data_IF_422754803689
#
_entry.id   IF_422754803689
#
_cell.length_a   1.000
_cell.length_b   1.000
_cell.length_c   1.000
_cell.angle_alpha   90.00
_cell.angle_beta   90.00
_cell.angle_gamma   90.00
#
_symmetry.space_group_name_H-M   'P 1'
#
loop_
_entity.id
_entity.type
_entity.pdbx_description
1 polymer ?
#
# COMPACT_ATOMS: atom_id res chain seq x y z
N UNK A 1 6.54 38.01 -21.19
CA UNK A 1 5.56 38.10 -19.71
C UNK A 1 5.81 36.21 -19.56
N UNK A 2 6.77 36.32 -18.47
CA UNK A 2 7.00 35.46 -17.80
C UNK A 2 5.89 34.64 -16.91
N UNK A 3 5.13 33.87 -17.10
CA UNK A 3 4.02 33.50 -16.60
C UNK A 3 4.78 32.57 -14.76
N UNK A 4 4.42 33.81 -14.02
CA UNK A 4 4.61 33.02 -12.63
C UNK A 4 3.77 32.59 -12.07
N UNK A 5 3.55 31.31 -12.60
CA UNK A 5 3.26 29.86 -11.87
C UNK A 5 3.62 29.76 -10.22
N UNK A 6 2.44 29.76 -9.56
CA UNK A 6 2.74 29.94 -8.35
C UNK A 6 3.58 28.16 -8.36
N UNK A 7 4.72 27.07 -7.54
CA UNK A 7 5.00 26.01 -7.47
C UNK A 7 4.22 25.18 -6.98
N UNK A 8 3.75 24.02 -8.08
CA UNK A 8 2.50 23.31 -7.77
C UNK A 8 2.93 22.43 -6.76
N UNK A 9 2.11 21.73 -5.89
CA UNK A 9 2.39 20.93 -4.51
C UNK A 9 3.31 19.42 -5.43
N UNK A 10 4.32 19.57 -4.99
CA UNK A 10 4.77 17.50 -4.91
C UNK A 10 3.75 16.79 -4.90
N UNK A 11 3.35 15.86 -5.43
CA UNK A 11 2.54 14.49 -5.07
C UNK A 11 3.69 13.21 -5.84
N UNK A 12 3.62 12.35 -4.25
CA UNK A 12 4.20 10.90 -4.81
C UNK A 12 3.24 9.81 -4.36
N UNK A 13 3.50 9.24 -5.88
CA UNK A 13 2.72 7.43 -5.90
C UNK A 13 3.09 6.69 -5.11
N UNK A 14 2.49 6.48 -3.90
CA UNK A 14 3.07 4.82 -3.20
C UNK A 14 2.33 3.76 -3.83
N UNK A 15 2.67 2.45 -4.60
CA UNK A 15 2.18 1.46 -5.43
C UNK A 15 2.43 0.08 -4.06
N UNK A 16 2.18 -0.67 -3.48
CA UNK A 16 2.11 -2.20 -3.22
C UNK A 16 1.58 -2.94 -3.77
N UNK A 17 1.78 -4.42 -3.82
CA UNK A 17 0.94 -5.34 -4.30
C UNK A 17 0.80 -6.38 -3.29
N UNK A 18 -0.15 -6.73 -3.08
CA UNK A 18 -1.34 -7.89 -1.96
C UNK A 18 -0.32 -9.31 -2.33
N UNK A 19 0.20 -9.75 -3.24
CA UNK A 19 1.10 -10.61 -3.70
C UNK A 19 1.83 -10.42 -4.71
N UNK A 20 3.13 -11.07 -4.89
CA UNK A 20 4.42 -11.19 -5.98
C UNK A 20 3.15 -11.48 -7.66
N UNK A 21 2.68 -12.09 -7.69
CA UNK A 21 1.77 -12.28 -9.04
C UNK A 21 0.95 -11.51 -9.37
N UNK A 22 0.75 -10.50 -8.36
CA UNK A 22 -0.40 -9.37 -8.63
C UNK A 22 0.61 -8.32 -9.43
N UNK A 23 2.36 -8.27 -8.91
CA UNK A 23 2.63 -7.43 -10.02
C UNK A 23 2.97 -7.38 -11.53
N UNK A 24 2.26 -8.44 -11.86
CA UNK A 24 2.06 -8.47 -13.74
C UNK A 24 1.39 -6.99 -14.29
N UNK A 25 2.26 -6.16 -14.48
CA UNK A 25 1.75 -5.26 -15.40
C UNK A 25 0.74 -4.42 -15.26
N UNK A 26 -0.71 -4.54 -15.37
CA UNK A 26 -1.84 -4.03 -15.40
C UNK A 26 -2.25 -3.66 -14.23
N UNK A 27 -2.04 -4.21 -12.77
CA UNK A 27 -2.14 -3.88 -11.38
C UNK A 27 -1.62 -2.21 -11.80
N UNK A 28 0.05 -2.49 -11.83
CA UNK A 28 0.76 -1.10 -11.71
C UNK A 28 -0.24 0.20 -12.33
N UNK A 29 -0.04 -0.31 -13.79
CA UNK A 29 -0.40 0.77 -14.97
C UNK A 29 -1.74 0.90 -14.58
N UNK A 30 -2.79 0.89 -14.14
CA UNK A 30 -3.85 1.18 -13.05
C UNK A 30 -4.08 2.21 -12.08
N UNK A 31 -2.67 1.59 -10.75
CA UNK A 31 -2.67 2.69 -10.11
C UNK A 31 -1.90 3.90 -10.14
N UNK A 32 -1.42 3.68 -11.16
CA UNK A 32 -0.54 4.95 -11.80
C UNK A 32 -1.22 6.03 -12.61
N UNK A 33 -2.18 5.43 -13.53
CA UNK A 33 -3.28 6.26 -14.40
C UNK A 33 -3.95 6.55 -12.87
N UNK A 34 -4.20 6.11 -12.17
CA UNK A 34 -5.49 7.11 -10.90
C UNK A 34 -4.38 8.06 -10.45
N UNK A 35 -3.36 8.20 -9.79
CA UNK A 35 -2.35 8.91 -9.64
C UNK A 35 -1.95 10.10 -10.19
N UNK A 36 -1.89 9.88 -11.86
CA UNK A 36 -1.56 10.72 -12.68
C UNK A 36 -2.97 11.58 -12.74
N UNK A 37 -3.96 10.85 -13.05
CA UNK A 37 -5.42 11.52 -13.18
C UNK A 37 -5.99 13.05 -11.64
N UNK A 38 -5.29 11.90 -10.64
CA UNK A 38 -5.48 12.88 -9.56
C UNK A 38 -4.94 13.79 -9.22
N UNK A 39 -3.28 14.03 -9.99
CA UNK A 39 -2.56 15.14 -9.72
C UNK A 39 -2.97 15.85 -10.60
N UNK A 40 -3.38 15.91 -11.91
CA UNK A 40 -3.80 16.01 -12.85
C UNK A 40 -5.19 17.27 -12.47
N UNK A 41 -5.97 16.36 -12.03
CA UNK A 41 -6.96 17.05 -11.54
C UNK A 41 -7.33 18.50 -9.95
N UNK A 42 -6.19 17.97 -9.76
CA UNK A 42 -5.62 18.51 -8.37
C UNK A 42 -4.53 19.88 -8.55
N UNK A 43 -4.36 19.61 -10.28
CA UNK A 43 -2.87 20.49 -10.46
C UNK A 43 -1.23 20.76 -9.51
N UNK A 44 -1.48 19.21 -9.00
CA UNK A 44 -0.30 18.41 -8.15
C UNK A 44 0.89 18.56 -9.29
N UNK A 45 1.95 18.24 -8.95
CA UNK A 45 3.41 18.15 -9.83
C UNK A 45 3.44 16.94 -9.30
N UNK A 46 3.28 15.41 -10.02
CA UNK A 46 3.96 14.27 -9.67
C UNK A 46 5.08 13.91 -10.14
N UNK A 47 5.60 13.80 -8.97
CA UNK A 47 7.41 13.43 -9.28
C UNK A 47 7.12 11.50 -9.66
N UNK A 48 7.77 11.33 -10.75
CA UNK A 48 7.41 10.31 -11.77
C UNK A 48 8.91 9.44 -11.07
N UNK A 49 9.12 9.75 -10.20
CA UNK A 49 10.61 8.81 -9.24
C UNK A 49 9.12 8.04 -8.39
N UNK A 50 8.80 6.75 -8.86
CA UNK A 50 8.91 5.85 -7.94
C UNK A 50 9.82 5.63 -6.77
N UNK A 51 9.66 5.72 -5.38
CA UNK A 51 11.13 5.63 -4.87
C UNK A 51 12.05 5.15 -4.57
N UNK A 52 12.28 4.47 -5.76
CA UNK A 52 13.36 3.38 -5.63
C UNK A 52 14.47 3.97 -5.78
N UNK A 53 14.43 5.53 -6.27
CA UNK A 53 15.74 6.28 -7.30
C UNK A 53 16.46 6.88 -6.43
N UNK A 54 15.41 7.54 -5.28
CA UNK A 54 15.95 8.71 -4.12
C UNK A 54 16.69 8.20 -3.42
N UNK A 55 17.68 7.62 -3.39
CA UNK A 55 19.17 7.10 -3.02
C UNK A 55 19.00 6.21 -1.42
N UNK A 56 17.66 5.84 -1.13
CA UNK A 56 16.87 4.92 0.01
C UNK A 56 17.96 3.49 -0.08
N UNK A 57 18.74 3.39 -1.22
CA UNK A 57 18.90 1.54 -1.39
C UNK A 57 20.13 1.53 0.06
N UNK A 58 19.80 2.64 1.22
CA UNK A 58 21.08 2.07 2.00
C UNK A 58 20.79 1.26 3.20
N UNK A 59 19.49 1.02 3.78
CA UNK A 59 18.40 0.65 4.79
C UNK A 59 18.13 -0.75 4.09
N UNK A 60 18.37 -1.64 3.51
CA UNK A 60 18.11 -2.81 3.17
C UNK A 60 17.78 -4.33 4.64
N UNK A 61 17.41 -3.28 5.97
CA UNK A 61 17.65 -3.88 7.15
C UNK A 61 16.34 -3.89 7.90
N UNK A 62 15.49 -5.08 7.98
CA UNK A 62 14.66 -5.56 9.01
C UNK A 62 12.92 -5.13 8.28
N UNK A 63 12.15 -6.29 7.40
CA UNK A 63 10.93 -5.90 7.17
C UNK A 63 10.62 -5.08 6.14
N UNK A 64 10.88 -5.76 4.98
CA UNK A 64 10.76 -5.84 3.40
C UNK A 64 9.07 -5.15 3.21
N UNK A 65 7.98 -5.19 4.15
CA UNK A 65 7.23 -4.83 4.20
C UNK A 65 6.36 -3.26 4.49
N UNK A 66 7.59 -2.98 5.32
CA UNK A 66 7.53 -1.31 5.91
C UNK A 66 9.17 -0.97 4.88
N UNK A 67 10.28 -1.21 4.00
CA UNK A 67 11.17 -0.31 3.74
C UNK A 67 10.65 0.64 3.06
N UNK A 68 10.33 0.82 1.79
CA UNK A 68 9.68 1.77 0.66
C UNK A 68 8.83 3.31 1.45
N UNK A 69 7.94 2.70 2.44
CA UNK A 69 7.03 3.78 3.41
C UNK A 69 8.05 4.39 4.95
N UNK A 70 8.87 3.47 4.46
CA UNK A 70 9.54 3.94 6.15
C UNK A 70 10.93 5.30 5.37
N UNK A 71 11.50 4.38 4.14
CA UNK A 71 12.42 5.56 3.11
C UNK A 71 11.37 6.56 2.92
N UNK A 72 10.28 6.43 2.49
CA UNK A 72 9.42 7.94 2.60
C UNK A 72 9.33 8.73 3.37
N UNK A 73 9.05 8.25 5.22
CA UNK A 73 8.84 9.03 5.85
C UNK A 73 10.09 9.43 6.24
N UNK A 74 11.61 8.72 5.84
CA UNK A 74 13.11 9.28 6.62
C UNK A 74 13.27 10.54 5.39
N UNK A 75 12.45 10.27 4.18
CA UNK A 75 12.96 11.33 3.28
C UNK A 75 11.90 12.81 3.74
N UNK A 76 11.18 12.56 4.31
CA UNK A 76 10.89 13.56 4.67
C UNK A 76 11.63 14.35 5.94
N UNK A 77 11.81 13.43 6.86
CA UNK A 77 12.21 14.09 8.36
C UNK A 77 13.54 14.76 7.91
N UNK A 78 14.85 13.89 7.04
CA UNK A 78 15.59 14.69 6.31
C UNK A 78 15.78 15.87 5.02
N UNK A 79 14.33 16.57 5.33
CA UNK A 79 13.76 17.32 4.00
C UNK A 79 14.28 17.23 2.77
N UNK A 80 14.06 16.22 2.42
CA UNK A 80 14.27 15.62 1.11
C UNK A 80 13.24 15.57 0.40
N UNK A 81 11.90 15.38 0.82
CA UNK A 81 10.53 15.53 0.98
C UNK A 81 10.26 16.85 1.24
N UNK A 82 9.53 17.80 0.75
CA UNK A 82 8.87 19.19 1.34
C UNK A 82 7.82 18.94 2.20
N UNK A 83 7.41 19.38 3.28
CA UNK A 83 6.44 19.21 4.28
C UNK A 83 5.15 20.14 3.11
N UNK A 84 3.99 19.36 3.32
CA UNK A 84 3.14 19.68 2.26
C UNK A 84 3.15 19.13 0.79
N UNK A 85 3.73 18.15 1.15
CA UNK A 85 3.71 17.20 -0.53
C UNK A 85 2.90 16.37 -0.37
N UNK A 86 1.88 15.39 -1.32
CA UNK A 86 1.27 14.44 -1.23
C UNK A 86 1.51 13.15 -1.45
N UNK A 87 0.82 12.70 -0.34
CA UNK A 87 1.28 10.85 -0.59
C UNK A 87 0.23 10.07 -0.99
N UNK A 88 -0.27 9.55 -2.44
CA UNK A 88 -1.29 10.04 -2.79
C UNK A 88 -1.12 7.93 -3.07
N UNK A 89 -1.96 7.33 -2.21
CA UNK A 89 -2.26 5.55 -2.13
C UNK A 89 -3.17 5.38 -2.84
N UNK A 90 -3.54 3.88 -3.61
CA UNK A 90 -5.22 3.49 -3.47
C UNK A 90 -5.89 2.93 -2.64
N UNK A 91 -5.16 3.05 -1.39
CA UNK A 91 -6.38 2.61 -0.37
C UNK A 91 -5.63 2.19 0.94
N UNK A 92 -6.11 2.15 1.91
CA UNK A 92 -5.08 2.01 3.16
C UNK A 92 -4.82 1.07 3.65
N UNK A 93 -5.76 -0.21 2.90
CA UNK A 93 -4.59 -1.29 2.92
C UNK A 93 -2.93 -1.60 2.37
N UNK A 94 -3.12 -0.58 1.40
CA UNK A 94 -1.55 -0.49 0.97
C UNK A 94 -0.56 0.13 2.08
N UNK A 95 -0.98 0.77 2.49
CA UNK A 95 0.13 1.28 3.62
C UNK A 95 0.45 0.01 5.24
N UNK A 96 -0.28 -0.57 5.17
CA UNK A 96 -0.78 -1.60 6.64
C UNK A 96 -1.45 -3.03 6.21
N UNK A 97 -0.82 -3.86 6.01
CA UNK A 97 -1.52 -5.42 6.02
C UNK A 97 -1.92 -6.01 7.41
N UNK A 98 -1.37 -5.29 8.29
CA UNK A 98 -1.57 -5.76 9.24
C UNK A 98 -3.04 -5.25 10.29
N UNK A 99 -3.20 -5.71 11.25
CA UNK A 99 -4.23 -4.65 12.10
C UNK A 99 -4.43 -3.56 11.79
N UNK A 100 -5.68 -3.25 12.00
CA UNK A 100 -6.21 -1.95 11.14
C UNK A 100 -5.65 -0.41 13.00
N UNK A 101 -5.53 -1.44 13.97
CA UNK A 101 -4.71 0.03 14.74
C UNK A 101 -3.34 0.82 14.09
N UNK A 102 -3.01 -0.47 13.25
CA UNK A 102 -1.51 0.04 12.95
C UNK A 102 -0.96 0.85 11.99
N UNK A 103 -2.48 0.59 10.84
CA UNK A 103 -2.56 1.20 9.57
C UNK A 103 -2.94 2.79 9.71
N UNK A 104 -3.80 2.73 11.40
CA UNK A 104 -4.14 4.33 11.67
C UNK A 104 -2.84 4.78 12.01
N UNK A 105 -2.21 3.91 13.13
CA UNK A 105 -0.91 4.84 13.75
C UNK A 105 0.25 5.23 12.53
N UNK A 106 0.33 4.53 11.75
CA UNK A 106 0.65 4.86 9.96
C UNK A 106 -0.05 6.33 9.78
N UNK A 107 -1.13 6.16 9.52
CA UNK A 107 -1.71 7.25 9.06
C UNK A 107 -1.33 8.28 9.74
N UNK A 108 -1.24 8.88 11.24
CA UNK A 108 -1.12 9.75 12.25
C UNK A 108 0.03 10.18 12.02
N UNK A 109 1.39 9.09 11.93
CA UNK A 109 2.67 9.49 11.93
C UNK A 109 2.87 10.36 10.65
N UNK A 110 2.37 9.51 9.07
CA UNK A 110 2.41 10.59 7.89
C UNK A 110 2.08 12.26 7.72
N UNK A 111 0.70 12.06 8.98
CA UNK A 111 0.09 13.69 8.83
C UNK A 111 0.95 14.25 9.74
N UNK A 112 1.89 13.88 11.22
CA UNK A 112 2.20 14.59 12.24
C UNK A 112 3.77 15.05 11.24
N UNK A 113 4.34 14.10 10.24
CA UNK A 113 5.65 14.69 9.11
C UNK A 113 5.51 15.75 8.57
N UNK A 114 3.50 16.20 8.38
CA UNK A 114 3.45 17.60 7.10
C UNK A 114 3.28 17.32 6.18
N UNK A 115 2.69 15.62 5.80
CA UNK A 115 2.48 14.96 4.62
C UNK A 115 0.80 14.74 4.66
N UNK A 116 0.71 15.36 3.34
CA UNK A 116 -1.00 14.72 3.19
C UNK A 116 -1.27 13.77 2.28
N UNK A 117 -1.87 13.10 2.67
CA UNK A 117 -1.81 11.65 2.26
C UNK A 117 -3.21 11.42 1.88
N UNK A 118 -3.85 11.16 0.21
CA UNK A 118 -4.33 11.35 -0.19
C UNK A 118 -5.09 9.52 -0.68
N UNK A 119 -6.10 8.41 -0.28
CA UNK A 119 -6.50 7.73 -0.85
C UNK A 119 -7.75 7.55 -2.45
N UNK A 120 -7.20 7.11 -2.99
CA UNK A 120 -7.25 7.57 -4.64
C UNK A 120 -8.64 6.55 -4.81
N UNK A 121 -9.20 5.63 -4.14
CA UNK A 121 -9.93 4.53 -4.05
C UNK A 121 -11.55 4.98 -3.72
N UNK A 122 -11.07 5.93 -2.60
CA UNK A 122 -12.32 6.93 -1.80
C UNK A 122 -12.53 8.26 -1.86
N UNK A 123 -10.51 8.98 -2.67
CA UNK A 123 -10.93 10.33 -2.63
C UNK A 123 -10.97 11.01 -1.44
N UNK A 124 -10.28 10.21 -0.24
CA UNK A 124 -10.03 10.79 1.13
C UNK A 124 -8.89 11.49 1.13
N UNK A 125 -8.69 12.92 1.60
CA UNK A 125 -7.49 13.84 1.93
C UNK A 125 -7.20 13.71 3.49
N UNK A 126 -6.30 13.33 3.98
CA UNK A 126 -6.17 13.40 5.33
C UNK A 126 -4.50 14.28 5.45
N UNK A 127 -4.50 15.26 6.80
CA UNK A 127 -3.48 15.86 7.18
C UNK A 127 -3.78 16.10 8.80
N UNK A 128 -2.68 16.63 9.23
CA UNK A 128 -2.97 17.02 10.74
C UNK A 128 -3.92 17.80 11.08
N UNK A 129 -4.84 18.58 10.49
CA UNK A 129 -5.91 19.40 10.69
C UNK A 129 -7.19 18.52 10.72
N UNK A 130 -7.01 18.06 9.29
CA UNK A 130 -8.32 16.74 9.18
C UNK A 130 -8.14 15.80 10.23
N UNK A 131 -7.25 15.33 11.05
CA UNK A 131 -7.34 14.18 11.86
C UNK A 131 -8.08 14.97 13.23
N UNK A 132 -7.78 16.19 13.28
CA UNK A 132 -7.28 16.93 14.34
C UNK A 132 -9.55 17.44 14.74
N UNK A 133 -9.72 17.77 13.98
CA UNK A 133 -11.10 18.45 13.17
C UNK A 133 -11.95 17.83 13.03
N UNK A 134 -11.33 16.28 12.51
CA UNK A 134 -12.73 15.44 12.02
C UNK A 134 -12.62 14.17 12.49
N UNK A 135 -13.39 13.74 13.61
CA UNK A 135 -13.30 12.59 14.62
C UNK A 135 -13.70 11.77 13.11
N UNK A 136 -14.74 12.07 12.10
CA UNK A 136 -15.18 11.02 11.33
C UNK A 136 -14.31 10.56 10.31
N UNK A 137 -13.32 11.44 10.04
CA UNK A 137 -12.07 10.93 8.96
C UNK A 137 -11.56 9.77 9.86
N UNK A 138 -11.27 9.97 10.87
CA UNK A 138 -10.15 8.75 11.58
C UNK A 138 -11.19 7.36 11.62
N UNK A 139 -12.58 7.71 11.56
CA UNK A 139 -12.88 6.57 11.64
C UNK A 139 -13.28 6.07 10.74
N UNK A 140 -13.35 6.47 9.71
CA UNK A 140 -13.52 5.94 8.15
C UNK A 140 -12.14 4.66 7.80
N UNK A 141 -10.77 5.80 8.27
CA UNK A 141 -9.78 5.11 7.85
C UNK A 141 -9.81 4.02 8.53
N UNK A 142 -10.07 4.04 10.05
CA UNK A 142 -10.03 2.91 10.45
C UNK A 142 -11.36 1.56 9.94
N UNK A 143 -11.93 2.03 9.69
CA UNK A 143 -13.61 0.94 9.13
C UNK A 143 -12.91 0.43 7.85
N UNK A 144 -12.05 1.42 6.98
CA UNK A 144 -11.62 0.40 6.03
C UNK A 144 -10.49 -0.39 6.14
N UNK A 145 -9.53 0.11 6.59
CA UNK A 145 -8.69 -1.09 7.23
C UNK A 145 -8.88 -1.75 8.01
N UNK A 146 -10.23 -2.05 9.23
CA UNK A 146 -11.09 -3.31 9.36
C UNK A 146 -11.59 -4.19 8.49
N UNK A 147 -12.40 -3.15 7.47
CA UNK A 147 -12.76 -4.50 6.44
C UNK A 147 -11.46 -5.15 5.64
N UNK A 148 -10.46 -4.18 5.20
CA UNK A 148 -9.62 -4.96 4.28
C UNK A 148 -8.86 -6.03 5.09
N UNK A 149 -8.73 -6.03 6.15
CA UNK A 149 -7.83 -6.97 7.21
C UNK A 149 -8.78 -8.45 7.28
N UNK A 150 -10.03 -8.01 7.37
CA UNK A 150 -11.26 -9.10 7.57
C UNK A 150 -11.37 -10.14 6.01
N UNK A 151 -10.93 -9.43 5.19
CA UNK A 151 -10.92 -10.04 3.90
C UNK A 151 -10.01 -10.84 3.06
N UNK A 152 -8.85 -10.09 4.20
CA UNK A 152 -7.64 -11.07 3.77
C UNK A 152 -7.14 -12.08 5.23
N UNK A 153 -8.09 -12.23 6.04
CA UNK A 153 -7.96 -13.16 7.47
C UNK A 153 -8.99 -14.36 6.74
N UNK A 154 -10.01 -13.94 5.74
CA UNK A 154 -11.04 -14.66 5.28
C UNK A 154 -10.28 -15.53 4.31
N UNK A 155 -9.89 -14.87 3.14
CA UNK A 155 -9.19 -15.64 2.12
C UNK A 155 -7.61 -16.45 2.56
N UNK A 156 -7.16 -16.04 3.91
CA UNK A 156 -6.75 -17.30 4.73
C UNK A 156 -6.93 -18.26 5.49
N UNK A 157 -8.31 -18.00 5.43
CA UNK A 157 -9.03 -19.18 5.82
C UNK A 157 -9.45 -20.14 5.60
N UNK A 158 -10.01 -19.48 3.64
CA UNK A 158 -10.40 -20.67 2.70
C UNK A 158 -9.30 -21.55 2.29
N UNK A 159 -8.15 -20.90 2.00
CA UNK A 159 -6.87 -21.49 1.99
C UNK A 159 -6.56 -22.26 2.99
N UNK A 160 -6.22 -22.26 3.95
CA UNK A 160 -6.25 -23.33 5.29
C UNK A 160 -7.68 -24.14 5.28
N UNK A 161 -8.13 -24.08 4.67
CA UNK A 161 -8.92 -25.22 4.77
C UNK A 161 -9.30 -26.08 3.59
N UNK A 162 -8.98 -25.16 1.92
CA UNK A 162 -8.48 -26.17 0.93
C UNK A 162 -7.67 -26.87 1.30
N UNK A 163 -6.29 -26.76 1.66
CA UNK A 163 -5.43 -27.33 2.22
C UNK A 163 -5.54 -28.44 3.50
N UNK A 164 -6.37 -28.46 4.15
CA UNK A 164 -7.15 -29.26 5.23
C UNK A 164 -7.80 -30.55 4.33
N UNK A 165 -8.39 -29.94 3.87
CA UNK A 165 -9.42 -30.96 2.68
C UNK A 165 -8.42 -31.96 1.91
N UNK A 166 -7.46 -30.94 1.15
CA UNK A 166 -6.18 -31.71 0.72
C UNK A 166 -5.90 -32.84 1.19
N UNK A 167 -5.16 -32.44 2.78
CA UNK A 167 -4.41 -33.54 3.61
C UNK A 167 -5.38 -34.74 3.83
N UNK A 168 -6.28 -34.35 4.30
CA UNK A 168 -7.69 -35.21 4.46
C UNK A 168 -7.60 -36.45 3.68
N UNK A 169 -8.18 -35.72 2.31
CA UNK A 169 -8.38 -36.67 1.32
C UNK A 169 -6.99 -37.73 0.87
N UNK A 170 -5.46 -37.04 1.00
CA UNK A 170 -4.03 -37.54 1.00
C UNK A 170 -4.42 -39.07 1.90
N UNK A 171 -4.70 -38.28 2.60
CA UNK A 171 -4.67 -39.62 3.85
C UNK A 171 -5.64 -40.59 3.93
N UNK A 172 -6.99 -40.44 3.53
CA UNK A 172 -8.11 -41.14 3.17
C UNK A 172 -8.12 -42.14 1.91
N UNK A 173 -7.48 -41.69 1.23
CA UNK A 173 -8.36 -41.98 -0.08
C UNK A 173 -6.41 -42.05 -0.77
N UNK A 174 -5.40 -41.75 -0.73
CA UNK A 174 -4.24 -41.79 -1.13
C UNK A 174 -4.02 -40.76 -2.61
N UNK A 175 -4.49 -39.54 -2.41
CA UNK A 175 -4.88 -39.15 -3.25
C UNK A 175 -3.83 -37.60 -3.44
N UNK A 176 -3.48 -37.50 -4.56
CA UNK A 176 -2.38 -36.22 -4.35
C UNK A 176 -3.05 -35.00 -3.60
N UNK A 177 -1.90 -34.42 -2.50
CA UNK A 177 -2.47 -32.92 -2.50
C UNK A 177 -1.99 -31.88 -3.13
N UNK A 178 -0.82 -32.26 -3.86
CA UNK A 178 -0.43 -30.94 -5.63
C UNK A 178 0.14 -31.70 -6.69
N UNK A 179 0.21 -31.30 -7.95
CA UNK A 179 0.39 -31.73 -8.95
C UNK A 179 1.83 -31.48 -9.30
N UNK A 180 2.48 -30.95 -7.93
CA UNK A 180 4.50 -30.43 -7.98
C UNK A 180 4.81 -32.13 -7.18
N UNK A 181 5.42 -32.70 -7.83
CA UNK A 181 5.89 -33.59 -7.26
C UNK A 181 7.76 -33.42 -7.31
N UNK A 182 8.24 -34.52 -6.69
CA UNK A 182 9.93 -34.59 -7.53
C UNK A 182 9.96 -34.70 -8.25
N UNK A 183 11.24 -34.50 -9.20
CA UNK A 183 11.15 -34.83 -10.36
C UNK A 183 11.07 -36.48 -10.85
N UNK A 184 11.72 -37.47 -9.66
CA UNK A 184 11.79 -38.40 -9.57
C UNK A 184 10.64 -39.43 -9.08
N UNK A 185 9.31 -38.62 -9.40
CA UNK A 185 8.12 -39.18 -8.94
C UNK A 185 7.17 -39.05 -10.34
N UNK A 186 6.73 -40.10 -10.56
CA UNK A 186 5.47 -39.90 -11.59
C UNK A 186 4.08 -40.25 -10.72
N UNK A 187 2.91 -38.90 -10.64
CA UNK A 187 1.60 -39.51 -10.74
C UNK A 187 0.74 -40.14 -11.43
N UNK A 188 0.23 -41.11 -11.35
CA UNK A 188 -0.48 -41.89 -12.05
C UNK A 188 -2.09 -41.71 -12.28
#
# INVERSE_FOLDING_TARGET
>A
MKSNSLPRPKAYSYVRFSTPEQSRGDSKRRQMEKAERYALEHGLDLVDDTYMDLGVSAYRGRNKDAGALADFLQAVEDGVVEKGSYLLVESMDRISREKPRKATRLLEDICESGIILVTLGDGKVYDISTLDDDPMAFMWAFMVAMRANEESETKAKRVREAWGRKKANAAAEGKPMTMRVPAWLALK
#
